data_IF_213226779479
#
_entry.id   IF_213226779479
#
_cell.length_a   1.000
_cell.length_b   1.000
_cell.length_c   1.000
_cell.angle_alpha   90.00
_cell.angle_beta   90.00
_cell.angle_gamma   90.00
#
_symmetry.space_group_name_H-M   'P 1'
#
loop_
_entity.id
_entity.type
_entity.pdbx_description
1 polymer ?
#
# COMPACT_ATOMS: atom_id res chain seq x y z
N UNK A 1 -15.03 20.45 -20.25
CA UNK A 1 -14.20 21.36 -20.01
C UNK A 1 -13.07 21.17 -21.89
N UNK A 2 -13.39 22.35 -22.64
CA UNK A 2 -12.38 22.32 -23.61
C UNK A 2 -10.83 22.10 -23.24
N UNK A 3 -9.83 21.21 -23.71
CA UNK A 3 -8.32 21.11 -23.31
C UNK A 3 -7.65 22.62 -23.15
N UNK A 4 -8.12 23.07 -24.50
CA UNK A 4 -7.51 24.84 -23.94
C UNK A 4 -8.19 25.72 -22.65
N UNK A 5 -9.66 25.52 -22.40
CA UNK A 5 -10.38 26.03 -21.18
C UNK A 5 -9.46 25.65 -19.61
N UNK A 6 -8.78 23.93 -19.73
CA UNK A 6 -8.38 23.17 -18.61
C UNK A 6 -7.07 23.97 -18.56
N UNK A 7 -6.05 24.29 -19.74
CA UNK A 7 -4.95 24.68 -19.29
C UNK A 7 -4.69 26.10 -18.97
N UNK A 8 -5.79 26.60 -19.57
CA UNK A 8 -6.01 28.45 -19.32
C UNK A 8 -6.27 28.44 -18.09
N UNK A 9 -7.07 27.91 -17.39
CA UNK A 9 -7.15 27.23 -15.61
C UNK A 9 -6.11 26.98 -14.58
N UNK A 10 -5.48 25.92 -15.44
CA UNK A 10 -4.56 25.87 -14.66
C UNK A 10 -3.42 26.12 -14.50
N UNK A 11 -3.21 26.83 -15.35
CA UNK A 11 -2.07 27.69 -15.29
C UNK A 11 -2.07 29.13 -15.06
N UNK A 12 -3.24 29.75 -15.00
CA UNK A 12 -4.04 31.25 -15.11
C UNK A 12 -3.32 32.09 -15.78
N UNK A 13 -3.09 31.64 -17.26
CA UNK A 13 -2.94 32.26 -18.32
C UNK A 13 -4.29 32.72 -19.77
N UNK A 14 -3.50 33.34 -20.12
CA UNK A 14 -4.84 33.56 -21.84
C UNK A 14 -4.56 32.78 -22.29
N UNK A 15 -5.97 32.78 -23.52
CA UNK A 15 -6.02 31.51 -24.63
C UNK A 15 -4.81 32.13 -25.61
N UNK A 16 -4.57 33.24 -25.80
CA UNK A 16 -3.21 33.90 -27.21
C UNK A 16 -2.43 32.90 -26.43
N UNK A 17 -1.78 32.86 -24.62
CA UNK A 17 -0.39 32.53 -24.21
C UNK A 17 -0.40 30.62 -24.57
N UNK A 18 -1.74 30.10 -24.36
CA UNK A 18 -2.22 28.45 -24.83
C UNK A 18 -1.63 28.53 -26.06
N UNK A 19 -2.19 28.99 -27.14
CA UNK A 19 -1.57 28.30 -28.35
C UNK A 19 -0.13 28.55 -29.23
N UNK A 20 0.24 29.76 -28.43
CA UNK A 20 1.92 30.47 -28.23
C UNK A 20 2.71 29.10 -28.19
N UNK A 21 2.01 28.18 -26.07
CA UNK A 21 3.10 27.71 -25.88
C UNK A 21 2.85 26.65 -26.66
N UNK A 22 1.92 26.08 -26.45
CA UNK A 22 1.79 24.61 -27.82
C UNK A 22 1.98 24.20 -28.92
N UNK A 23 1.73 25.40 -29.75
CA UNK A 23 1.97 25.58 -31.23
C UNK A 23 3.38 25.94 -31.69
N UNK A 24 4.00 27.10 -31.28
CA UNK A 24 5.03 27.93 -31.30
C UNK A 24 6.01 27.66 -30.72
N UNK A 25 5.57 27.38 -29.64
CA UNK A 25 7.32 27.12 -28.46
C UNK A 25 7.01 25.59 -27.97
N UNK A 26 5.97 24.75 -28.30
CA UNK A 26 6.09 23.20 -28.49
C UNK A 26 6.27 23.33 -26.67
N UNK A 27 6.09 23.80 -25.86
CA UNK A 27 6.47 23.43 -24.10
C UNK A 27 6.35 22.24 -24.31
N UNK A 28 6.98 21.35 -23.14
CA UNK A 28 6.92 19.85 -23.00
C UNK A 28 6.67 19.66 -21.61
N UNK A 29 5.61 20.70 -20.59
CA UNK A 29 4.74 20.81 -19.98
C UNK A 29 3.77 19.63 -20.52
N UNK A 30 3.36 20.07 -21.83
CA UNK A 30 1.69 19.77 -21.87
C UNK A 30 1.86 18.52 -22.31
N UNK A 31 3.04 17.78 -23.38
CA UNK A 31 3.55 16.86 -23.52
C UNK A 31 2.75 15.66 -22.13
N UNK A 32 3.83 16.49 -20.77
CA UNK A 32 3.93 15.40 -19.38
C UNK A 32 2.44 15.08 -18.97
N UNK A 33 1.59 16.55 -19.18
CA UNK A 33 0.10 16.36 -18.41
C UNK A 33 -0.64 15.71 -19.23
N UNK A 34 -0.46 15.43 -20.67
CA UNK A 34 -1.11 14.95 -22.06
C UNK A 34 -0.92 13.62 -21.05
N UNK A 35 0.18 12.98 -21.18
CA UNK A 35 0.70 11.55 -20.80
C UNK A 35 0.40 11.57 -19.45
N UNK A 36 0.32 11.88 -18.63
CA UNK A 36 0.23 11.56 -16.72
C UNK A 36 -1.18 11.44 -17.01
N UNK A 37 -2.32 12.81 -17.16
CA UNK A 37 -3.59 12.71 -17.27
C UNK A 37 -4.74 13.04 -18.26
N UNK A 38 -6.08 12.68 -17.76
CA UNK A 38 -6.87 12.74 -18.65
C UNK A 38 -7.72 14.23 -18.67
N UNK A 39 -8.59 14.64 -19.49
CA UNK A 39 -9.28 16.09 -19.16
C UNK A 39 -9.90 15.78 -17.56
N UNK A 40 -10.68 14.47 -18.02
CA UNK A 40 -11.62 14.72 -16.60
C UNK A 40 -10.70 14.52 -15.61
N UNK A 41 -9.41 14.07 -15.30
CA UNK A 41 -8.70 14.34 -13.84
C UNK A 41 -8.18 15.40 -13.79
N UNK A 42 -7.71 16.22 -14.50
CA UNK A 42 -7.34 17.87 -14.55
C UNK A 42 -8.70 18.46 -14.15
N UNK A 43 -9.92 18.71 -15.30
CA UNK A 43 -10.95 19.05 -14.65
C UNK A 43 -11.21 19.03 -12.87
N UNK A 44 -11.32 17.86 -12.41
CA UNK A 44 -11.38 17.46 -11.46
C UNK A 44 -10.54 18.16 -10.24
N UNK A 45 -9.05 18.18 -10.76
CA UNK A 45 -8.01 19.00 -10.48
C UNK A 45 -8.32 20.26 -9.69
N UNK A 46 -8.94 21.25 -10.65
CA UNK A 46 -9.13 22.85 -10.85
C UNK A 46 -10.32 22.49 -10.09
N UNK A 47 -11.21 21.56 -9.85
CA UNK A 47 -12.57 21.95 -9.10
C UNK A 47 -12.63 21.77 -7.21
N UNK A 48 -11.60 20.29 -7.21
CA UNK A 48 -11.84 20.12 -6.17
C UNK A 48 -10.03 20.00 -5.42
N UNK A 49 -8.95 20.50 -6.09
CA UNK A 49 -7.60 20.70 -5.84
C UNK A 49 -7.06 19.69 -5.57
N UNK A 50 -8.29 18.28 -5.84
CA UNK A 50 -6.89 16.70 -5.81
C UNK A 50 -7.41 16.18 -7.13
N UNK A 51 -6.95 14.72 -6.90
CA UNK A 51 -7.41 13.55 -8.40
C UNK A 51 -7.54 12.59 -7.32
N UNK A 52 -8.70 11.89 -7.79
CA UNK A 52 -9.17 10.75 -6.80
C UNK A 52 -8.41 9.30 -7.04
N UNK A 53 -8.05 9.63 -8.32
CA UNK A 53 -7.19 8.28 -8.41
C UNK A 53 -5.27 8.37 -8.57
N UNK A 54 -5.38 9.06 -7.73
CA UNK A 54 -3.72 9.86 -7.17
C UNK A 54 -4.34 9.55 -5.65
N UNK A 55 -5.56 9.90 -4.99
CA UNK A 55 -5.22 9.75 -3.63
C UNK A 55 -5.92 8.21 -3.21
N UNK A 56 -5.85 7.34 -4.26
CA UNK A 56 -6.22 5.98 -4.08
C UNK A 56 -5.34 5.47 -4.45
N UNK A 57 -4.52 6.02 -5.29
CA UNK A 57 -3.00 4.91 -5.85
C UNK A 57 -2.28 5.23 -4.18
N UNK A 58 -1.87 6.74 -3.60
CA UNK A 58 -1.45 6.84 -2.37
C UNK A 58 -2.26 5.98 -1.15
N UNK A 59 -3.30 5.82 -1.09
CA UNK A 59 -3.91 4.89 0.00
C UNK A 59 -3.29 3.77 0.19
N UNK A 60 -3.92 2.73 -1.77
CA UNK A 60 -3.27 1.25 -1.92
C UNK A 60 -1.87 1.64 -1.38
N UNK A 61 -1.14 2.05 -2.19
CA UNK A 61 0.53 1.73 -1.61
C UNK A 61 0.71 2.21 -0.09
N UNK A 62 -0.07 2.73 0.81
CA UNK A 62 0.16 3.37 2.12
C UNK A 62 -0.30 1.74 2.96
N UNK A 63 -1.21 1.12 2.29
CA UNK A 63 -2.10 -0.11 3.15
C UNK A 63 -1.12 -1.22 2.71
N UNK A 64 -0.49 -0.73 1.34
CA UNK A 64 0.02 -2.28 1.22
C UNK A 64 1.58 -2.27 1.57
N UNK A 65 2.23 -0.66 2.44
CA UNK A 65 3.49 -0.79 2.91
C UNK A 65 3.37 -0.89 4.12
N UNK A 66 2.12 -0.77 4.66
CA UNK A 66 1.94 -0.85 6.39
C UNK A 66 1.62 -2.44 6.68
N UNK A 67 1.25 -2.96 5.73
CA UNK A 67 0.65 -4.54 5.82
C UNK A 67 2.07 -5.11 5.25
N UNK A 68 3.05 -4.70 4.76
CA UNK A 68 4.75 -5.32 4.57
C UNK A 68 5.09 -5.07 5.30
N UNK A 69 5.28 -4.02 6.44
CA UNK A 69 5.99 -3.74 7.50
C UNK A 69 5.41 -4.58 8.93
N UNK A 70 3.82 -4.71 8.84
CA UNK A 70 3.41 -5.89 9.61
C UNK A 70 3.53 -7.48 9.56
N UNK A 71 3.81 -7.62 8.48
CA UNK A 71 4.28 -8.74 8.39
C UNK A 71 5.72 -9.53 8.86
N UNK A 72 6.75 -8.51 8.27
CA UNK A 72 7.70 -8.20 8.65
C UNK A 72 7.73 -8.43 9.79
N UNK A 73 7.65 -7.41 11.01
CA UNK A 73 7.54 -7.45 12.05
C UNK A 73 6.80 -9.03 12.69
N UNK A 74 5.80 -9.62 12.41
CA UNK A 74 5.50 -10.96 12.99
C UNK A 74 6.22 -11.92 12.25
N UNK A 75 7.09 -12.00 11.27
CA UNK A 75 7.76 -12.67 10.96
C UNK A 75 8.92 -12.74 12.22
N UNK A 76 9.49 -11.43 12.70
CA UNK A 76 10.52 -11.19 13.23
C UNK A 76 10.32 -11.85 15.04
N UNK A 77 9.07 -11.60 15.19
CA UNK A 77 8.65 -11.85 16.81
C UNK A 77 8.32 -12.89 16.91
N UNK A 78 8.02 -14.37 15.93
CA UNK A 78 7.65 -15.49 16.02
C UNK A 78 8.45 -16.24 15.00
N UNK A 79 7.88 -16.56 13.77
CA UNK A 79 8.98 -16.96 12.24
C UNK A 79 8.62 -17.22 11.06
N UNK A 80 8.84 -17.93 10.42
CA UNK A 80 8.04 -17.32 9.07
C UNK A 80 6.97 -18.32 8.74
N UNK A 81 7.24 -19.80 9.51
CA UNK A 81 5.47 -20.50 9.68
C UNK A 81 4.76 -20.10 10.68
N UNK A 82 4.85 -19.42 11.64
CA UNK A 82 3.60 -18.67 12.66
C UNK A 82 3.39 -17.48 12.04
N UNK A 83 3.96 -16.49 10.97
CA UNK A 83 3.49 -16.09 10.32
C UNK A 83 2.71 -15.86 9.34
N UNK A 84 3.09 -16.90 8.36
CA UNK A 84 2.22 -17.37 7.57
C UNK A 84 0.67 -17.92 8.12
N UNK A 85 0.70 -18.29 9.06
CA UNK A 85 -0.17 -19.51 9.48
C UNK A 85 -1.11 -18.08 10.33
N UNK A 86 -0.55 -17.26 10.71
CA UNK A 86 -1.36 -15.59 11.22
C UNK A 86 -2.04 -15.12 10.14
N UNK A 87 -1.60 -15.10 9.17
CA UNK A 87 -2.00 -14.02 7.57
C UNK A 87 -3.41 -15.33 6.98
N UNK A 88 -3.25 -16.14 6.94
CA UNK A 88 -4.20 -17.65 6.93
C UNK A 88 -5.63 -17.75 7.86
N UNK A 89 -4.87 -17.32 9.45
CA UNK A 89 -6.12 -16.67 10.55
C UNK A 89 -6.98 -15.63 10.35
N UNK A 90 -5.85 -14.80 9.41
CA UNK A 90 -6.84 -13.30 9.33
C UNK A 90 -8.16 -13.37 8.13
N UNK A 91 -6.74 -14.20 7.24
CA UNK A 91 -8.45 -14.57 6.08
C UNK A 91 -9.29 -14.78 6.69
N UNK A 92 -9.44 -16.01 6.61
CA UNK A 92 -10.39 -17.16 7.48
C UNK A 92 -11.57 -16.44 8.30
N UNK A 93 -10.98 -15.62 8.99
CA UNK A 93 -12.02 -14.82 10.08
C UNK A 93 -12.22 -13.57 9.60
N UNK A 94 -11.50 -12.68 8.77
CA UNK A 94 -12.47 -11.48 7.45
C UNK A 94 -13.48 -12.40 6.84
N UNK A 95 -13.45 -13.56 6.47
CA UNK A 95 -14.40 -14.32 5.56
C UNK A 95 -15.76 -14.76 6.38
N UNK A 96 -15.28 -15.61 7.25
CA UNK A 96 -16.24 -15.64 8.34
C UNK A 96 -17.34 -14.56 9.16
N UNK A 97 -16.17 -13.77 9.36
CA UNK A 97 -17.25 -12.30 10.13
C UNK A 97 -17.99 -11.25 8.58
N UNK A 98 -18.44 -11.70 7.39
CA UNK A 98 -18.97 -11.17 6.63
C UNK A 98 -17.92 -10.35 5.80
N UNK A 99 -17.13 -10.53 5.46
CA UNK A 99 -16.03 -9.49 4.84
C UNK A 99 -15.41 -8.30 5.88
N UNK A 100 -15.21 -8.49 7.22
CA UNK A 100 -14.95 -7.62 7.86
C UNK A 100 -14.18 -7.96 9.02
N UNK A 101 -13.64 -6.90 9.69
CA UNK A 101 -12.30 -7.00 10.79
C UNK A 101 -12.73 -7.31 12.15
N UNK A 102 -13.01 -7.96 12.91
CA UNK A 102 -13.33 -8.24 14.18
C UNK A 102 -12.44 -8.87 15.28
N UNK A 103 -11.54 -7.85 16.13
CA UNK A 103 -10.39 -7.86 16.93
C UNK A 103 -10.62 -8.79 17.66
N UNK A 104 -11.85 -8.91 18.53
CA UNK A 104 -12.38 -9.92 19.61
C UNK A 104 -12.26 -10.95 18.80
N UNK A 105 -12.84 -11.57 18.07
CA UNK A 105 -12.94 -12.85 17.24
C UNK A 105 -11.80 -13.45 16.87
N UNK A 106 -10.39 -12.37 16.18
CA UNK A 106 -9.13 -12.66 16.03
C UNK A 106 -8.59 -13.18 17.20
N UNK A 107 -8.61 -12.35 18.42
CA UNK A 107 -7.73 -12.58 19.68
C UNK A 107 -8.84 -13.77 19.95
N UNK A 108 -9.96 -14.49 19.61
CA UNK A 108 -10.15 -15.82 20.55
C UNK A 108 -9.84 -16.96 19.40
N UNK A 109 -9.66 -16.72 17.95
CA UNK A 109 -8.84 -17.31 17.42
C UNK A 109 -7.27 -17.68 17.48
N UNK A 110 -6.73 -16.56 18.12
CA UNK A 110 -5.44 -16.43 18.21
C UNK A 110 -5.15 -17.64 19.32
N UNK A 111 -6.06 -17.53 20.39
CA UNK A 111 -5.74 -18.36 21.72
C UNK A 111 -6.39 -19.63 21.83
N UNK A 112 -7.31 -19.83 20.52
CA UNK A 112 -7.85 -21.57 20.38
C UNK A 112 -7.30 -22.03 19.62
N UNK A 113 -6.43 -21.95 18.70
CA UNK A 113 -5.80 -22.36 17.68
C UNK A 113 -3.97 -22.76 17.52
N UNK A 114 -3.84 -23.06 18.96
CA UNK A 114 -2.53 -23.35 19.50
C UNK A 114 -1.62 -24.65 18.22
N UNK A 115 -2.75 -25.63 17.65
CA UNK A 115 -2.07 -26.48 16.71
C UNK A 115 -2.16 -25.98 15.24
N UNK A 116 -2.51 -25.19 15.19
CA UNK A 116 -3.02 -24.79 13.87
C UNK A 116 -2.13 -23.35 13.49
N UNK A 117 -1.49 -22.68 13.98
CA UNK A 117 -0.96 -21.64 13.99
C UNK A 117 0.71 -21.82 14.84
N UNK A 118 1.01 -22.36 15.77
CA UNK A 118 2.25 -22.66 16.43
C UNK A 118 2.80 -24.63 16.04
N UNK A 119 1.80 -25.05 15.44
CA UNK A 119 2.25 -26.33 15.73
C UNK A 119 3.21 -26.68 17.26
N UNK A 120 2.45 -28.22 17.67
CA UNK A 120 2.40 -28.49 18.69
C UNK A 120 4.43 -28.51 19.35
N UNK A 121 4.09 -27.66 20.42
CA UNK A 121 5.88 -27.64 21.18
C UNK A 121 5.21 -29.02 22.66
N UNK A 122 5.62 -30.49 21.91
CA UNK A 122 5.45 -30.76 23.02
C UNK A 122 6.18 -30.92 24.75
N UNK A 123 6.83 -29.88 25.24
CA UNK A 123 7.46 -29.39 26.68
C UNK A 123 6.56 -28.46 27.26
N UNK A 124 6.08 -28.61 28.21
CA UNK A 124 6.36 -27.87 29.18
C UNK A 124 6.69 -25.98 29.25
N UNK A 125 8.18 -26.01 29.06
CA UNK A 125 8.88 -24.94 28.79
C UNK A 125 8.73 -24.58 27.26
N UNK A 126 7.78 -24.19 26.26
CA UNK A 126 6.97 -24.04 25.56
C UNK A 126 5.94 -23.14 25.28
N UNK A 127 5.45 -23.55 26.58
CA UNK A 127 3.61 -23.20 27.01
C UNK A 127 4.03 -21.23 27.22
N UNK A 128 5.01 -21.10 27.78
CA UNK A 128 4.84 -19.05 28.51
C UNK A 128 5.58 -19.06 27.14
N UNK A 129 6.67 -19.51 25.97
CA UNK A 129 6.85 -18.84 25.08
C UNK A 129 5.97 -18.25 24.33
N UNK A 130 5.22 -19.62 23.94
CA UNK A 130 3.61 -19.58 23.17
C UNK A 130 2.58 -18.61 23.40
N UNK A 131 2.70 -18.33 24.96
CA UNK A 131 1.87 -17.56 25.48
C UNK A 131 2.20 -16.19 25.51
N UNK A 132 3.62 -15.88 25.28
CA UNK A 132 4.30 -14.46 25.21
C UNK A 132 4.49 -14.32 24.07
N UNK A 133 4.33 -15.36 23.02
CA UNK A 133 3.87 -14.93 21.26
C UNK A 133 2.33 -14.54 20.73
N UNK A 134 1.36 -15.48 21.79
CA UNK A 134 0.53 -15.19 20.87
C UNK A 134 -0.15 -13.36 22.03
N UNK A 135 0.21 -12.80 23.08
CA UNK A 135 0.07 -11.65 23.60
C UNK A 135 0.88 -10.75 23.03
N UNK A 136 1.92 -11.31 22.01
CA UNK A 136 2.90 -10.08 21.05
C UNK A 136 2.07 -10.29 19.89
N UNK A 137 1.70 -11.11 19.46
CA UNK A 137 0.77 -11.46 18.19
C UNK A 137 -0.43 -10.37 18.09
N UNK A 138 -1.29 -10.55 19.50
CA UNK A 138 -2.48 -9.72 19.53
C UNK A 138 -1.87 -8.35 19.78
N UNK A 139 -1.41 -8.12 20.53
CA UNK A 139 -0.84 -6.60 20.51
C UNK A 139 -0.64 -5.97 19.51
N UNK A 140 0.11 -6.73 18.50
CA UNK A 140 0.76 -5.84 17.37
C UNK A 140 -0.19 -5.54 16.73
N UNK A 141 -1.61 -6.62 16.77
CA UNK A 141 -2.68 -6.32 15.59
C UNK A 141 -3.56 -5.21 16.18
N UNK A 142 -4.02 -5.18 17.45
CA UNK A 142 -4.86 -4.21 18.03
C UNK A 142 -3.74 -2.77 17.58
N UNK A 143 -2.95 -2.54 17.43
CA UNK A 143 -2.35 -1.53 16.90
C UNK A 143 -2.16 -1.17 15.63
N UNK A 144 -2.74 -1.86 14.92
CA UNK A 144 -2.61 -1.95 13.51
C UNK A 144 -3.96 -0.87 13.31
N UNK A 145 -3.82 -0.34 11.90
CA UNK A 145 -5.42 0.59 11.49
C UNK A 145 -5.68 -1.23 11.09
N UNK A 146 -7.45 -0.41 11.13
CA UNK A 146 -8.30 -1.99 10.96
C UNK A 146 -8.51 -1.79 9.47
N UNK A 147 -8.61 -0.63 8.55
CA UNK A 147 -8.13 -0.57 7.28
C UNK A 147 -6.93 -1.68 6.23
N UNK A 148 -6.04 -1.86 7.72
CA UNK A 148 -4.69 -2.05 7.10
C UNK A 148 -4.98 -3.23 7.81
N UNK A 149 -5.64 -4.09 8.48
CA UNK A 149 -5.86 -5.48 8.76
C UNK A 149 -6.45 -6.22 7.77
N UNK A 150 -7.79 -5.42 7.21
CA UNK A 150 -8.86 -5.74 6.23
C UNK A 150 -7.88 -5.82 5.00
N UNK A 151 -6.56 -4.99 4.48
CA UNK A 151 -6.62 -4.77 3.16
C UNK A 151 -5.22 -6.11 3.64
N UNK A 152 -4.96 -6.87 4.36
CA UNK A 152 -4.01 -8.04 4.63
C UNK A 152 -4.90 -8.97 4.44
N UNK A 153 -6.31 -9.20 5.18
CA UNK A 153 -6.79 -9.98 5.02
C UNK A 153 -7.23 -10.72 3.56
N UNK A 154 -7.97 -9.51 2.61
CA UNK A 154 -8.19 -9.31 1.36
C UNK A 154 -7.09 -9.95 0.49
N UNK A 155 -5.40 -9.41 0.54
CA UNK A 155 -4.41 -9.75 -0.15
C UNK A 155 -3.73 -10.57 0.49
N UNK A 156 -4.18 -12.12 1.53
CA UNK A 156 -3.08 -12.61 1.74
C UNK A 156 -1.77 -12.82 1.16
N UNK A 157 -2.08 -13.42 -0.34
CA UNK A 157 -1.46 -14.25 -1.20
C UNK A 157 0.16 -13.21 -1.54
N UNK A 158 -0.65 -12.34 -2.10
CA UNK A 158 0.13 -10.61 -2.68
C UNK A 158 0.92 -10.40 -1.21
N UNK A 159 1.03 -10.65 -0.43
CA UNK A 159 1.84 -9.71 0.57
C UNK A 159 2.98 -10.96 1.42
N UNK A 160 2.43 -12.21 1.33
CA UNK A 160 3.25 -13.34 1.57
C UNK A 160 4.37 -14.04 0.17
N UNK A 161 3.93 -13.64 -1.42
CA UNK A 161 4.68 -13.77 -2.09
C UNK A 161 5.47 -12.38 -2.18
N UNK A 162 5.29 -11.07 -1.86
CA UNK A 162 6.04 -9.76 -2.22
C UNK A 162 7.32 -9.95 -0.80
N UNK A 163 6.71 -10.79 0.40
CA UNK A 163 7.83 -10.88 1.36
C UNK A 163 9.30 -11.94 1.08
N UNK A 164 8.90 -12.91 0.29
CA UNK A 164 9.10 -13.56 -0.01
C UNK A 164 10.76 -13.34 -1.29
N UNK A 165 10.27 -11.97 -2.14
CA UNK A 165 11.20 -11.12 -3.09
C UNK A 165 12.14 -10.84 -2.32
N UNK A 166 13.24 -11.07 -2.31
CA UNK A 166 15.08 -10.26 -1.76
C UNK A 166 14.54 -8.67 -2.44
N UNK A 167 14.64 -8.20 -1.55
CA UNK A 167 14.98 -6.47 -1.47
C UNK A 167 15.97 -6.58 -3.12
N UNK A 168 15.54 -6.76 -3.70
CA UNK A 168 15.84 -5.77 -5.42
C UNK A 168 15.40 -4.47 -4.90
N UNK A 169 16.29 -3.75 -4.76
CA UNK A 169 16.29 -1.94 -4.85
C UNK A 169 14.85 -1.81 -5.31
N UNK A 170 13.53 -1.24 -5.20
CA UNK A 170 13.05 -0.28 -5.55
C UNK A 170 13.53 0.63 -5.48
N UNK A 171 14.24 1.25 -6.45
CA UNK A 171 14.92 2.01 -6.67
C UNK A 171 13.87 2.12 -8.04
N UNK A 172 13.18 3.44 -7.56
CA UNK A 172 12.49 3.41 -9.30
C UNK A 172 13.67 4.07 -9.84
N UNK A 173 13.42 3.42 -11.02
CA UNK A 173 14.34 3.23 -11.87
C UNK A 173 14.46 4.65 -13.17
N UNK A 174 13.09 5.61 -12.62
CA UNK A 174 13.20 6.75 -13.30
C UNK A 174 13.75 7.67 -12.35
N UNK A 175 14.37 7.68 -11.43
CA UNK A 175 15.32 8.76 -10.69
C UNK A 175 16.83 8.47 -10.98
N UNK A 176 17.15 7.79 -11.93
CA UNK A 176 18.72 7.80 -12.55
C UNK A 176 18.60 8.07 -13.56
N UNK A 177 17.69 8.75 -14.62
CA UNK A 177 18.29 9.01 -15.99
C UNK A 177 18.27 10.93 -16.21
N UNK A 178 18.10 11.55 -14.89
CA UNK A 178 18.49 13.02 -15.12
C UNK A 178 18.63 13.38 -14.40
N UNK A 179 19.71 12.65 -13.43
CA UNK A 179 21.29 13.45 -12.54
C UNK A 179 22.81 12.80 -13.52
N UNK A 180 22.28 12.33 -14.44
CA UNK A 180 23.88 11.92 -15.46
C UNK A 180 24.39 13.06 -16.69
N UNK A 181 23.31 13.73 -17.09
CA UNK A 181 23.64 14.71 -18.06
C UNK A 181 23.66 15.94 -18.26
N UNK A 182 23.89 16.47 -16.89
CA UNK A 182 23.97 18.18 -16.56
C UNK A 182 25.70 18.38 -16.02
N UNK A 183 26.88 18.30 -16.97
CA UNK A 183 28.00 18.83 -17.08
C UNK A 183 29.05 18.39 -17.93
N UNK A 184 28.86 19.09 -19.41
CA UNK A 184 29.56 19.27 -20.31
C UNK A 184 29.18 20.60 -21.19
N UNK A 185 29.29 21.64 -20.72
CA UNK A 185 29.90 23.11 -21.43
C UNK A 185 30.86 23.40 -20.74
#
# INVERSE_FOLDING_TARGET
>A
MTREKIMTQLFEFSSPTYYKWTKQDKRKIFDLLNYAFTNNELEEFIKTGKIDKIEELGNKTYLFDSSMKFYKTVKHISNFKVAKNLLLLLENNYKQNNNSVIIEKIAESIYKSDKELFEYFENDKNIEVVTSMKLALLNLIQKQDIFVLEYISKNRKEIEKNSLKKSAKYLNKIDFLYSNNFHRI
#
